data_IF_786723511166
#
_entry.id   IF_786723511166
#
_cell.length_a   1.000
_cell.length_b   1.000
_cell.length_c   1.000
_cell.angle_alpha   90.00
_cell.angle_beta   90.00
_cell.angle_gamma   90.00
#
_symmetry.space_group_name_H-M   'P 1'
#
loop_
_entity.id
_entity.type
_entity.pdbx_description
1 polymer ?
#
# COMPACT_ATOMS: atom_id res chain seq x y z
N UNK A 1 22.39 -11.33 2.39
CA UNK A 1 22.09 -12.52 2.63
C UNK A 1 20.35 -12.10 2.88
N UNK A 2 19.59 -12.98 2.07
CA UNK A 2 18.23 -12.68 2.06
C UNK A 2 17.75 -13.99 2.96
N UNK A 3 16.94 -13.64 3.78
CA UNK A 3 16.59 -14.33 5.28
C UNK A 3 14.83 -15.12 5.04
N UNK A 4 14.84 -15.91 5.03
CA UNK A 4 13.50 -16.96 4.94
C UNK A 4 12.44 -15.85 5.48
N UNK A 5 12.50 -14.91 5.98
CA UNK A 5 10.86 -13.87 6.60
C UNK A 5 10.93 -12.94 5.81
N UNK A 6 12.10 -12.82 4.89
CA UNK A 6 12.07 -11.74 3.92
C UNK A 6 11.03 -12.43 2.09
N UNK A 7 10.95 -13.61 2.08
CA UNK A 7 10.54 -14.56 1.43
C UNK A 7 8.87 -15.10 2.10
N UNK A 8 8.96 -15.23 3.22
CA UNK A 8 7.12 -15.42 3.77
C UNK A 8 7.00 -13.92 3.79
N UNK A 9 7.62 -12.82 3.64
CA UNK A 9 6.55 -11.29 4.07
C UNK A 9 5.83 -11.30 5.14
N UNK A 10 5.20 -10.39 5.23
CA UNK A 10 4.58 -9.96 7.09
C UNK A 10 3.05 -10.61 6.55
N UNK A 11 2.38 -11.21 7.39
CA UNK A 11 1.10 -11.54 8.06
C UNK A 11 0.29 -10.29 7.18
N UNK A 12 -0.30 -9.93 6.03
CA UNK A 12 -1.26 -9.47 5.66
C UNK A 12 -2.76 -9.36 4.60
N UNK A 13 -2.72 -8.45 4.68
CA UNK A 13 -5.06 -8.96 4.21
C UNK A 13 -4.57 -8.67 2.07
N UNK A 14 -4.62 -9.64 1.73
CA UNK A 14 -4.42 -9.88 -0.01
C UNK A 14 -6.07 -8.59 -0.62
N UNK A 15 -5.73 -9.27 -1.98
CA UNK A 15 -5.13 -10.32 -2.29
C UNK A 15 -3.84 -9.87 -3.17
N UNK A 16 -3.22 -9.12 -2.87
CA UNK A 16 -1.55 -8.59 -3.55
C UNK A 16 -0.91 -8.36 -2.27
N UNK A 17 0.35 -8.89 -2.31
CA UNK A 17 1.54 -8.14 -1.95
C UNK A 17 1.95 -6.91 -2.22
N UNK A 18 2.21 -6.82 -3.15
CA UNK A 18 2.58 -5.48 -3.83
C UNK A 18 1.25 -4.13 -3.83
N UNK A 19 0.29 -4.71 -4.77
CA UNK A 19 -0.96 -3.59 -4.93
C UNK A 19 -1.93 -3.08 -3.55
N UNK A 20 -1.85 -4.19 -2.64
CA UNK A 20 -2.84 -4.12 -1.24
C UNK A 20 -1.21 -4.00 -0.35
N UNK A 21 -0.76 -5.05 0.44
CA UNK A 21 0.17 -4.74 1.54
C UNK A 21 1.21 -3.70 1.28
N UNK A 22 1.65 -3.59 0.20
CA UNK A 22 2.57 -2.46 -0.43
C UNK A 22 1.86 -1.13 -0.27
N UNK A 23 1.11 -1.14 -0.93
CA UNK A 23 0.18 0.15 -1.11
C UNK A 23 -0.11 0.67 0.29
N UNK A 24 -0.66 -0.01 1.01
CA UNK A 24 -1.09 0.24 2.50
C UNK A 24 0.28 0.48 3.52
N UNK A 25 1.58 -0.08 3.18
CA UNK A 25 2.52 0.71 3.94
C UNK A 25 2.72 2.12 3.46
N UNK A 26 2.54 2.30 1.97
CA UNK A 26 2.82 3.56 1.23
C UNK A 26 2.06 4.80 2.08
N UNK A 27 0.74 4.52 2.26
CA UNK A 27 -0.45 5.42 3.17
C UNK A 27 0.14 5.59 4.26
N UNK A 28 0.50 4.37 5.03
CA UNK A 28 1.43 4.66 6.61
C UNK A 28 2.60 5.35 6.54
N UNK A 29 3.61 5.53 5.38
CA UNK A 29 4.63 6.40 5.10
C UNK A 29 4.06 7.96 5.23
N UNK A 30 3.19 8.06 4.18
CA UNK A 30 2.44 9.56 3.72
C UNK A 30 2.31 10.23 4.81
N UNK A 31 1.31 9.22 5.73
CA UNK A 31 0.95 9.88 7.20
C UNK A 31 2.11 10.21 8.26
N UNK A 32 2.70 9.20 8.40
CA UNK A 32 4.43 9.67 8.99
C UNK A 32 4.99 11.15 8.58
N UNK A 33 5.03 10.91 7.59
CA UNK A 33 5.42 12.19 6.75
C UNK A 33 4.90 13.29 6.75
N UNK A 34 3.92 13.78 7.27
CA UNK A 34 2.45 14.33 6.87
C UNK A 34 2.28 15.04 8.84
N UNK A 35 2.66 13.93 9.30
CA UNK A 35 2.34 14.14 10.86
C UNK A 35 1.47 13.77 11.29
N UNK A 36 0.70 13.21 11.08
CA UNK A 36 -0.90 12.75 11.39
C UNK A 36 -1.87 12.06 9.78
N UNK A 37 -3.25 11.60 10.02
CA UNK A 37 -3.80 11.94 9.23
C UNK A 37 -4.56 12.93 8.72
N UNK A 38 -3.70 13.33 7.08
CA UNK A 38 -4.59 14.57 6.96
C UNK A 38 -6.13 14.22 6.37
N UNK A 39 -6.45 15.62 6.26
CA UNK A 39 -8.07 15.75 6.51
C UNK A 39 -8.81 15.49 4.37
N UNK A 40 -7.50 15.72 4.07
CA UNK A 40 -8.01 15.58 2.42
C UNK A 40 -6.76 15.05 1.97
N UNK A 41 -6.80 14.54 1.14
CA UNK A 41 -5.22 13.36 -0.12
C UNK A 41 -6.03 13.26 -1.50
N UNK A 42 -5.11 14.02 -2.43
CA UNK A 42 -5.47 13.48 -3.68
C UNK A 42 -4.59 12.11 -4.55
N UNK A 43 -5.18 10.58 -4.37
CA UNK A 43 -4.18 9.45 -4.59
C UNK A 43 -4.54 9.57 -6.37
N UNK A 44 -2.71 9.63 -6.35
CA UNK A 44 -3.02 9.36 -7.98
C UNK A 44 -1.96 8.21 -8.24
N UNK A 45 -2.37 7.27 -9.52
CA UNK A 45 -2.06 6.09 -9.28
C UNK A 45 -1.63 5.96 -11.14
N UNK A 46 -0.20 5.00 -11.16
CA UNK A 46 0.80 4.89 -12.58
C UNK A 46 0.98 4.15 -12.73
N UNK A 47 1.37 3.78 -13.92
CA UNK A 47 1.91 2.12 -14.55
C UNK A 47 1.03 1.24 -13.99
N UNK A 48 1.22 0.23 -13.39
CA UNK A 48 1.05 -1.38 -13.03
C UNK A 48 -0.09 -0.85 -11.66
N UNK A 49 0.21 -0.03 -10.83
CA UNK A 49 -0.80 0.23 -9.82
C UNK A 49 -2.09 1.22 -10.53
N UNK A 50 -2.10 1.78 -12.00
CA UNK A 50 -3.27 2.22 -12.07
C UNK A 50 -3.79 1.08 -12.96
N UNK A 51 -3.17 0.28 -13.83
CA UNK A 51 -3.86 -0.54 -14.76
C UNK A 51 -4.42 -1.77 -13.69
N UNK A 52 -4.20 -1.99 -13.01
CA UNK A 52 -4.88 -3.14 -11.86
C UNK A 52 -5.15 -2.92 -10.60
N UNK A 53 -5.20 -1.61 -9.75
CA UNK A 53 -5.31 -0.98 -8.82
C UNK A 53 -6.89 -1.47 -8.38
N UNK A 54 -7.73 -1.24 -9.26
CA UNK A 54 -9.57 -1.17 -8.86
C UNK A 54 -9.22 -2.87 -8.58
N UNK A 55 -9.11 -3.83 -8.92
CA UNK A 55 -9.13 -5.38 -8.61
C UNK A 55 -8.23 -5.44 -7.07
N UNK A 56 -7.12 -5.10 -7.36
CA UNK A 56 -6.55 -5.13 -5.83
C UNK A 56 -7.02 -4.30 -4.49
N UNK A 57 -7.65 -3.57 -4.67
CA UNK A 57 -8.46 -2.38 -3.63
C UNK A 57 -7.08 -1.26 -3.67
N UNK A 58 -6.24 -1.38 -4.87
CA UNK A 58 -4.78 -0.02 -4.21
C UNK A 58 -5.47 0.64 -3.52
N UNK A 59 -6.39 1.68 -3.97
CA UNK A 59 -6.74 2.98 -3.71
C UNK A 59 -7.67 2.69 -2.10
N UNK A 60 -8.45 1.55 -1.83
CA UNK A 60 -8.43 1.37 -0.20
C UNK A 60 -7.59 1.35 0.76
N UNK A 61 -6.61 0.29 0.19
CA UNK A 61 -5.00 -0.32 1.21
C UNK A 61 -4.47 1.00 1.43
N UNK A 62 -4.17 2.47 0.30
CA UNK A 62 -3.74 3.27 0.71
C UNK A 62 -4.21 4.42 1.59
N UNK A 63 -5.69 4.16 1.82
CA UNK A 63 -6.27 4.88 2.92
C UNK A 63 -6.64 4.22 4.07
N UNK A 64 -6.19 2.99 3.77
CA UNK A 64 -6.63 2.47 5.24
C UNK A 64 -4.95 2.06 5.65
N UNK A 65 -4.16 2.83 5.01
CA UNK A 65 -2.94 2.44 6.08
C UNK A 65 -2.28 4.46 6.10
#
# INVERSE_FOLDING_TARGET
MVSLFDILGPTMVGPSSSHTAGACRLGLIARAVAGGTPDRVRIQLHGSFAATGEGHGTHRAIVGG
#
